data_IF_493711242262
#
_entry.id   IF_493711242262
#
_cell.length_a   1.000
_cell.length_b   1.000
_cell.length_c   1.000
_cell.angle_alpha   90.00
_cell.angle_beta   90.00
_cell.angle_gamma   90.00
#
_symmetry.space_group_name_H-M   'P 1'
#
loop_
_entity.id
_entity.type
_entity.pdbx_description
1 polymer ?
#
# COMPACT_ATOMS: atom_id res chain seq x y z
N UNK A 1 36.11 10.52 -25.35
CA UNK A 1 35.43 10.13 -24.05
C UNK A 1 34.72 11.13 -23.94
N UNK A 2 33.19 11.55 -24.54
CA UNK A 2 32.32 12.20 -24.51
C UNK A 2 31.64 12.13 -23.06
N UNK A 3 31.99 13.27 -22.45
CA UNK A 3 31.49 13.43 -21.06
C UNK A 3 29.94 13.65 -20.48
N UNK A 4 29.68 12.70 -20.59
CA UNK A 4 27.71 12.59 -20.90
C UNK A 4 27.26 13.51 -19.75
N UNK A 5 26.49 14.52 -20.40
CA UNK A 5 25.65 15.80 -20.00
C UNK A 5 25.21 14.80 -18.56
N UNK A 6 25.21 15.26 -17.35
CA UNK A 6 24.77 14.59 -16.40
C UNK A 6 23.36 15.21 -16.26
N UNK A 7 22.07 14.95 -16.93
CA UNK A 7 20.58 15.09 -16.54
C UNK A 7 20.42 15.98 -15.17
N UNK A 8 19.49 17.39 -15.11
CA UNK A 8 19.27 17.74 -14.12
C UNK A 8 18.76 16.46 -13.00
N UNK A 9 18.79 16.38 -12.09
CA UNK A 9 18.25 15.55 -11.08
C UNK A 9 16.53 16.12 -11.33
N UNK A 10 15.60 15.16 -11.38
CA UNK A 10 14.33 15.20 -11.17
C UNK A 10 13.97 15.34 -10.00
N UNK A 11 13.27 16.09 -9.25
CA UNK A 11 12.47 16.46 -7.89
C UNK A 11 11.11 15.53 -7.51
N UNK A 12 11.58 14.79 -6.82
CA UNK A 12 10.15 13.76 -6.05
C UNK A 12 10.11 14.73 -4.81
N UNK A 13 8.86 14.99 -4.57
CA UNK A 13 8.29 15.76 -3.29
C UNK A 13 7.49 14.47 -3.03
N UNK A 14 7.27 14.29 -1.63
CA UNK A 14 7.16 12.82 -0.49
C UNK A 14 7.73 11.88 -0.97
N UNK A 15 8.25 11.48 0.42
CA UNK A 15 9.02 9.93 0.32
C UNK A 15 7.80 8.55 0.80
N UNK A 16 6.83 8.85 0.64
CA UNK A 16 6.03 7.55 0.98
C UNK A 16 6.44 6.44 0.15
N UNK A 17 5.47 5.62 -0.19
CA UNK A 17 5.84 4.28 -0.65
C UNK A 17 5.74 4.37 -2.62
N UNK A 18 5.24 5.39 -2.96
CA UNK A 18 5.15 6.26 -4.33
C UNK A 18 6.18 6.83 -4.60
N UNK A 19 6.63 7.73 -3.75
CA UNK A 19 7.84 8.45 -4.09
C UNK A 19 9.28 7.51 -3.86
N UNK A 20 9.14 6.76 -3.24
CA UNK A 20 10.00 5.90 -2.79
C UNK A 20 10.38 4.23 -4.06
N UNK A 21 9.19 4.39 -4.57
CA UNK A 21 9.04 3.58 -5.33
C UNK A 21 9.84 3.81 -6.75
N UNK A 22 9.20 5.25 -7.13
CA UNK A 22 9.23 5.91 -8.30
C UNK A 22 10.88 6.32 -8.41
N UNK A 23 11.66 7.12 -7.01
CA UNK A 23 12.71 7.30 -6.94
C UNK A 23 13.81 6.02 -7.00
N UNK A 24 13.64 5.01 -6.69
CA UNK A 24 14.10 3.84 -6.87
C UNK A 24 14.37 3.46 -8.72
N UNK A 25 12.99 3.29 -8.88
CA UNK A 25 13.13 2.85 -10.59
C UNK A 25 13.38 3.94 -11.78
N UNK A 26 13.74 5.38 -11.42
CA UNK A 26 13.87 6.23 -12.03
C UNK A 26 15.93 6.26 -12.17
N UNK A 27 16.00 5.86 -10.51
CA UNK A 27 17.62 5.68 -10.31
C UNK A 27 18.02 4.39 -11.01
N UNK A 28 17.48 3.40 -10.89
CA UNK A 28 17.89 1.95 -11.93
C UNK A 28 17.58 2.38 -13.15
N UNK A 29 17.15 2.93 -13.58
CA UNK A 29 17.54 3.49 -15.32
C UNK A 29 17.94 4.57 -15.50
N UNK A 30 18.90 5.40 -14.75
CA UNK A 30 20.28 6.00 -15.05
C UNK A 30 19.66 7.43 -14.56
N UNK A 31 18.36 8.20 -14.30
CA UNK A 31 18.24 9.64 -14.12
C UNK A 31 18.33 9.80 -12.57
N UNK A 32 19.29 10.65 -12.57
CA UNK A 32 19.69 11.61 -11.34
C UNK A 32 17.83 11.87 -10.64
N UNK A 33 17.77 11.90 -9.48
CA UNK A 33 16.42 12.37 -8.44
C UNK A 33 17.54 13.30 -7.35
N UNK A 34 15.76 13.99 -7.10
CA UNK A 34 16.24 14.63 -5.69
C UNK A 34 14.93 14.10 -5.09
N UNK A 35 15.23 13.40 -3.57
CA UNK A 35 13.91 13.15 -2.94
C UNK A 35 13.87 14.07 -1.79
N UNK A 36 12.53 14.79 -1.59
CA UNK A 36 12.64 15.44 -0.69
C UNK A 36 10.79 15.16 0.28
N UNK A 37 10.84 15.66 1.34
CA UNK A 37 9.91 14.98 2.35
C UNK A 37 9.74 15.92 3.34
N UNK A 38 8.80 16.42 4.02
CA UNK A 38 9.00 17.14 5.28
C UNK A 38 9.31 16.56 6.94
N UNK A 39 9.86 14.96 6.47
CA UNK A 39 10.93 14.09 7.36
C UNK A 39 11.74 14.00 6.62
N UNK A 40 12.72 13.24 7.25
CA UNK A 40 13.84 12.89 6.51
C UNK A 40 13.86 11.29 6.56
N UNK A 41 12.77 10.31 7.13
CA UNK A 41 12.80 9.33 7.80
C UNK A 41 11.33 8.98 7.22
N UNK A 42 10.98 7.58 6.19
CA UNK A 42 9.72 7.13 6.43
C UNK A 42 9.14 7.04 7.73
N UNK A 43 8.14 7.06 8.12
CA UNK A 43 7.53 7.30 9.46
C UNK A 43 5.85 7.54 9.61
N UNK A 44 5.25 7.64 11.13
CA UNK A 44 4.08 7.53 11.34
C UNK A 44 2.87 8.80 10.57
N UNK A 45 3.85 9.61 10.18
CA UNK A 45 3.29 10.76 9.13
C UNK A 45 2.81 10.68 7.66
N UNK A 46 2.91 9.57 7.45
CA UNK A 46 2.54 8.82 5.86
C UNK A 46 1.59 7.60 6.19
N UNK A 47 0.46 7.60 5.23
CA UNK A 47 -0.26 6.85 5.15
C UNK A 47 0.14 4.90 4.74
N UNK A 48 1.34 5.42 4.30
CA UNK A 48 2.35 4.03 3.68
C UNK A 48 2.57 3.50 5.18
N UNK A 49 2.94 3.92 5.78
CA UNK A 49 3.38 3.54 7.20
C UNK A 49 2.53 2.50 7.84
N UNK A 50 1.28 2.85 7.77
CA UNK A 50 0.17 2.00 8.07
C UNK A 50 -0.63 0.86 7.63
N UNK A 51 -0.09 0.54 6.52
CA UNK A 51 -0.28 0.12 5.36
C UNK A 51 -0.43 -1.76 5.97
N UNK A 52 -1.04 -2.82 5.58
CA UNK A 52 -0.81 -4.48 5.94
C UNK A 52 0.02 -5.03 4.95
N UNK A 53 0.48 -4.12 3.84
CA UNK A 53 1.73 -4.91 2.98
C UNK A 53 1.07 -5.96 2.25
N UNK A 54 -0.30 -6.21 2.37
CA UNK A 54 -0.46 -7.29 1.17
C UNK A 54 -0.02 -7.20 0.01
N UNK A 55 0.32 -8.25 -0.95
CA UNK A 55 0.68 -8.07 -2.44
C UNK A 55 -0.66 -9.48 -2.77
N UNK A 56 -1.46 -8.96 -2.96
CA UNK A 56 -2.66 -9.75 -3.05
C UNK A 56 -3.49 -9.21 -4.44
N UNK A 57 -3.13 -9.24 -5.58
CA UNK A 57 -3.90 -8.87 -6.37
C UNK A 57 -5.04 -9.52 -6.90
N UNK A 58 -5.19 -10.80 -6.49
CA UNK A 58 -6.41 -11.47 -6.79
C UNK A 58 -7.76 -11.42 -5.94
N UNK A 59 -7.21 -11.96 -4.47
CA UNK A 59 -7.80 -11.08 -3.48
C UNK A 59 -8.94 -9.36 -3.70
N UNK A 60 -7.93 -8.63 -3.84
CA UNK A 60 -8.35 -7.40 -4.26
C UNK A 60 -9.61 -7.15 -5.73
N UNK A 61 -9.61 -8.00 -6.26
CA UNK A 61 -10.20 -8.18 -7.65
C UNK A 61 -12.25 -8.28 -6.99
N UNK A 62 -11.75 -8.42 -5.35
CA UNK A 62 -13.93 -8.71 -5.51
C UNK A 62 -14.20 -7.54 -5.36
N UNK A 63 -13.97 -6.15 -4.88
CA UNK A 63 -14.09 -4.73 -4.80
C UNK A 63 -13.71 -4.12 -6.45
N UNK A 64 -12.17 -4.55 -6.46
CA UNK A 64 -11.74 -3.73 -7.13
C UNK A 64 -11.61 -3.38 -8.49
N UNK A 65 -11.44 -2.73 -9.84
CA UNK A 65 -11.51 -2.57 -11.06
C UNK A 65 -10.26 -3.71 -11.42
N UNK A 66 -10.52 -3.94 -12.70
CA UNK A 66 -9.12 -5.08 -13.42
C UNK A 66 -7.86 -4.20 -13.16
N UNK A 67 -7.49 -3.52 -13.47
CA UNK A 67 -6.24 -2.61 -13.66
C UNK A 67 -5.38 -2.96 -11.87
N UNK A 68 -6.03 -3.06 -11.02
CA UNK A 68 -5.79 -3.10 -9.96
C UNK A 68 -5.03 -4.98 -9.74
N UNK A 69 -5.74 -5.23 -10.60
CA UNK A 69 -5.11 -6.87 -10.21
C UNK A 69 -4.06 -7.20 -11.40
N UNK A 70 -4.32 -6.61 -12.80
CA UNK A 70 -3.51 -6.69 -13.57
C UNK A 70 -1.92 -6.09 -13.30
N UNK A 71 -2.31 -4.59 -12.68
CA UNK A 71 -0.68 -3.97 -12.51
C UNK A 71 -0.47 -4.17 -11.15
N UNK A 72 -1.20 -4.93 -9.84
CA UNK A 72 -0.85 -5.73 -9.21
C UNK A 72 0.17 -6.82 -8.97
N UNK A 73 -0.38 -7.40 -9.83
CA UNK A 73 0.69 -8.91 -10.30
C UNK A 73 1.99 -8.91 -10.15
N UNK A 74 2.72 -7.33 -10.82
CA UNK A 74 4.28 -7.41 -11.02
C UNK A 74 4.81 -7.20 -9.14
N UNK A 75 3.99 -7.16 -9.07
CA UNK A 75 4.70 -6.23 -7.49
C UNK A 75 5.58 -7.18 -6.62
N UNK A 76 5.25 -8.13 -6.27
CA UNK A 76 6.04 -9.29 -6.00
C UNK A 76 7.32 -9.36 -6.48
N UNK A 77 7.14 -9.43 -7.61
CA UNK A 77 8.48 -9.49 -8.31
C UNK A 77 9.34 -8.18 -8.22
N UNK A 78 9.06 -6.91 -8.33
CA UNK A 78 9.50 -6.04 -8.17
C UNK A 78 10.07 -5.41 -7.14
N UNK A 79 9.68 -5.78 -5.91
CA UNK A 79 10.00 -5.45 -4.27
C UNK A 79 11.03 -6.60 -3.94
N UNK A 80 10.94 -7.87 -4.69
CA UNK A 80 12.29 -8.92 -4.64
C UNK A 80 13.53 -8.26 -5.06
N UNK A 81 13.77 -7.64 -6.50
CA UNK A 81 14.18 -7.36 -7.53
C UNK A 81 15.10 -6.05 -6.51
N UNK A 82 14.26 -5.26 -5.84
CA UNK A 82 14.53 -4.05 -4.76
C UNK A 82 15.37 -4.75 -3.62
N UNK A 83 15.27 -5.96 -3.44
CA UNK A 83 16.09 -6.39 -2.00
C UNK A 83 15.20 -6.61 -1.35
N UNK A 84 13.62 -6.22 -1.27
CA UNK A 84 12.74 -6.28 -0.06
C UNK A 84 12.64 -7.71 0.25
N UNK A 85 12.13 -8.01 1.54
CA UNK A 85 12.12 -9.42 1.81
C UNK A 85 10.33 -9.42 1.67
N UNK A 86 10.18 -10.62 1.04
CA UNK A 86 8.65 -10.94 0.87
C UNK A 86 8.51 -12.19 1.07
N UNK A 87 7.36 -12.27 2.07
CA UNK A 87 6.62 -14.07 2.24
C UNK A 87 5.70 -14.50 1.44
N UNK A 88 5.79 -15.60 0.36
CA UNK A 88 5.10 -16.13 -0.80
C UNK A 88 4.56 -17.49 0.00
N UNK A 89 3.82 -17.07 1.20
CA UNK A 89 2.98 -18.02 1.47
C UNK A 89 1.53 -18.09 1.31
N UNK A 90 1.03 -17.00 -0.07
CA UNK A 90 -0.15 -17.05 -0.06
C UNK A 90 -0.84 -16.53 0.60
N UNK A 91 -2.01 -16.16 0.78
CA UNK A 91 -3.76 -15.82 1.45
C UNK A 91 -4.57 -16.62 1.76
N UNK A 92 -5.07 -16.39 3.07
CA UNK A 92 -6.90 -17.41 3.26
C UNK A 92 -7.41 -16.80 2.83
N UNK A 93 -8.80 -16.81 2.75
CA UNK A 93 -9.86 -16.00 3.00
C UNK A 93 -11.11 -16.67 3.58
N UNK A 94 -11.37 -16.03 4.39
CA UNK A 94 -12.25 -17.07 5.61
C UNK A 94 -13.56 -16.37 5.81
N UNK A 95 -15.00 -17.12 6.01
CA UNK A 95 -15.60 -16.15 6.67
C UNK A 95 -16.36 -17.16 8.14
N UNK A 96 -16.94 -16.44 8.91
CA UNK A 96 -17.76 -17.58 10.09
C UNK A 96 -18.85 -18.21 9.90
N UNK A 97 -19.04 -19.46 10.14
CA UNK A 97 -20.31 -20.05 10.06
C UNK A 97 -21.38 -19.56 9.38
N UNK A 98 -21.95 -18.67 9.75
CA UNK A 98 -23.26 -17.77 9.94
C UNK A 98 -23.20 -17.09 8.04
N UNK A 99 -21.82 -16.68 8.25
CA UNK A 99 -21.77 -15.56 7.07
C UNK A 99 -21.09 -16.61 5.36
N UNK A 100 -21.24 -17.70 5.75
CA UNK A 100 -20.94 -18.40 4.22
C UNK A 100 -21.28 -18.42 3.22
N UNK A 101 -22.33 -17.21 3.11
CA UNK A 101 -22.75 -16.59 1.91
C UNK A 101 -21.91 -15.61 0.92
N UNK A 102 -21.17 -15.06 1.85
CA UNK A 102 -19.80 -14.27 1.78
C UNK A 102 -18.85 -14.52 1.08
N UNK A 103 -18.16 -16.24 1.51
CA UNK A 103 -17.14 -16.44 0.76
C UNK A 103 -17.72 -16.71 -0.77
N UNK A 104 -19.06 -17.50 -1.22
CA UNK A 104 -19.51 -17.94 -2.16
C UNK A 104 -19.72 -16.88 -3.33
N UNK A 105 -19.69 -15.50 -2.52
CA UNK A 105 -19.91 -14.23 -3.28
C UNK A 105 -18.46 -14.03 -3.45
N UNK A 106 -17.64 -13.81 -2.62
CA UNK A 106 -16.11 -13.60 -2.49
C UNK A 106 -15.80 -14.58 -3.84
N UNK A 107 -15.52 -15.47 -4.24
CA UNK A 107 -15.31 -16.75 -5.16
C UNK A 107 -15.51 -16.19 -6.73
N UNK A 108 -17.20 -15.63 -6.58
CA UNK A 108 -17.71 -15.77 -7.89
C UNK A 108 -17.29 -14.24 -8.71
N UNK A 109 -16.25 -13.40 -7.61
CA UNK A 109 -15.43 -12.27 -8.12
C UNK A 109 -14.26 -12.11 -7.79
N UNK A 110 -13.62 -13.75 -7.65
CA UNK A 110 -11.95 -13.28 -7.44
C UNK A 110 -11.77 -14.26 -8.51
N UNK A 111 -10.19 -14.33 -8.89
CA UNK A 111 -9.93 -15.44 -9.82
C UNK A 111 -8.48 -16.15 -9.13
N UNK A 112 -7.72 -16.97 -9.58
CA UNK A 112 -6.36 -17.82 -9.40
C UNK A 112 -6.89 -18.05 -7.10
N UNK A 113 -7.98 -18.63 -7.13
CA UNK A 113 -7.96 -19.30 -5.87
C UNK A 113 -8.66 -20.70 -5.93
N UNK A 114 -8.23 -21.72 -4.98
CA UNK A 114 -8.61 -22.88 -5.16
C UNK A 114 -9.48 -23.03 -3.45
N UNK A 115 -10.53 -23.75 -3.92
CA UNK A 115 -11.36 -23.74 -2.34
C UNK A 115 -10.21 -24.70 -1.25
N UNK A 116 -10.65 -24.20 -0.31
CA UNK A 116 -9.95 -24.92 1.05
C UNK A 116 -10.85 -25.63 1.49
N UNK A 117 -11.02 -26.56 1.83
CA UNK A 117 -11.44 -27.57 3.16
C UNK A 117 -11.00 -27.59 4.34
N UNK A 118 -11.47 -28.12 5.47
CA UNK A 118 -10.87 -28.14 6.72
C UNK A 118 -9.99 -28.72 6.87
N UNK A 119 -9.04 -30.04 6.14
CA UNK A 119 -8.05 -30.45 6.47
C UNK A 119 -6.96 -29.43 5.18
N UNK A 120 -7.20 -28.48 4.72
CA UNK A 120 -6.24 -28.01 3.86
C UNK A 120 -6.20 -26.71 4.59
N UNK A 121 -7.09 -25.83 5.21
CA UNK A 121 -7.17 -25.01 6.79
C UNK A 121 -6.22 -25.98 7.66
N UNK A 122 -6.43 -26.71 8.11
CA UNK A 122 -5.52 -27.13 9.02
C UNK A 122 -4.03 -27.15 8.85
N UNK A 123 -3.55 -27.91 7.98
CA UNK A 123 -2.90 -28.05 7.21
C UNK A 123 -1.69 -26.63 7.04
N UNK A 124 -2.31 -25.75 6.13
CA UNK A 124 -1.86 -24.27 6.00
C UNK A 124 -1.99 -23.22 7.08
N UNK A 125 -2.68 -23.30 8.21
CA UNK A 125 -2.68 -22.61 9.38
C UNK A 125 -3.06 -23.63 10.83
N UNK A 126 -1.98 -24.45 10.87
CA UNK A 126 -2.82 -25.35 12.64
C UNK A 126 -3.30 -24.40 13.17
N UNK A 127 -3.20 -23.50 13.66
CA UNK A 127 -3.70 -22.87 14.61
C UNK A 127 -5.31 -22.55 14.24
N UNK A 128 -5.55 -22.72 13.01
CA UNK A 128 -7.19 -22.18 12.49
C UNK A 128 -7.78 -23.99 12.32
N UNK A 129 -6.84 -25.00 13.06
CA UNK A 129 -7.79 -26.31 12.95
C UNK A 129 -9.01 -26.50 13.63
N UNK A 130 -9.50 -27.08 12.50
CA UNK A 130 -11.19 -27.73 13.48
C UNK A 130 -12.33 -25.68 13.71
N UNK A 131 -11.67 -24.88 13.31
CA UNK A 131 -12.35 -23.92 13.36
C UNK A 131 -13.09 -22.87 12.17
N UNK A 132 -12.93 -23.32 10.82
CA UNK A 132 -13.26 -23.09 9.66
C UNK A 132 -13.54 -24.74 8.90
N UNK A 133 -14.35 -24.84 8.45
CA UNK A 133 -14.72 -25.83 7.17
C UNK A 133 -14.29 -25.39 6.18
N UNK A 134 -14.40 -24.37 5.51
CA UNK A 134 -14.47 -23.85 4.38
C UNK A 134 -13.75 -22.19 3.84
N UNK A 135 -12.86 -22.42 2.81
CA UNK A 135 -11.97 -20.95 2.79
C UNK A 135 -11.84 -21.18 1.35
N UNK A 136 -10.65 -19.82 1.03
CA UNK A 136 -10.47 -19.64 -0.33
C UNK A 136 -8.53 -19.67 -0.28
N UNK A 137 -8.31 -20.42 -0.70
CA UNK A 137 -6.90 -20.32 -1.06
C UNK A 137 -6.22 -19.59 -1.95
N UNK A 138 -5.39 -18.28 -2.07
CA UNK A 138 -4.50 -17.44 -2.87
C UNK A 138 -3.16 -18.06 -3.14
N UNK A 139 -3.00 -18.85 -3.73
CA UNK A 139 -1.49 -19.69 -3.10
C UNK A 139 -0.54 -18.75 -4.06
N UNK A 140 -0.58 -17.78 -4.95
CA UNK A 140 0.45 -16.78 -5.78
C UNK A 140 0.54 -15.39 -5.42
N UNK A 141 -0.48 -15.20 -4.34
CA UNK A 141 -0.47 -13.93 -3.35
C UNK A 141 0.72 -14.18 -2.63
N UNK A 142 1.14 -12.93 -1.97
CA UNK A 142 2.70 -12.86 -1.54
C UNK A 142 2.33 -11.44 -0.39
N UNK A 143 3.13 -10.97 0.61
CA UNK A 143 2.87 -9.99 1.72
C UNK A 143 4.21 -9.62 2.77
N UNK A 144 4.46 -8.54 2.44
CA UNK A 144 5.61 -7.91 3.28
C UNK A 144 5.62 -7.20 4.13
N UNK A 145 6.59 -6.75 5.10
CA UNK A 145 6.58 -5.63 6.18
C UNK A 145 6.63 -4.46 5.20
N UNK A 146 5.48 -3.89 5.58
CA UNK A 146 5.70 -2.34 5.22
C UNK A 146 6.90 -1.02 5.54
N UNK A 147 7.17 -1.03 6.79
CA UNK A 147 7.68 -0.44 7.40
C UNK A 147 9.62 -0.69 7.21
N UNK A 148 9.75 -1.74 6.73
CA UNK A 148 10.83 -2.72 6.24
C UNK A 148 11.42 -2.10 5.24
N UNK A 149 10.19 -2.80 3.88
CA UNK A 149 10.01 -2.24 2.96
C UNK A 149 10.53 -0.75 2.01
N UNK A 150 9.82 0.02 3.62
CA UNK A 150 10.00 1.61 3.05
C UNK A 150 11.54 1.85 3.56
N UNK A 151 11.99 1.02 4.58
CA UNK A 151 13.90 1.34 4.96
C UNK A 151 14.36 1.14 4.19
N UNK A 152 14.24 0.02 3.42
CA UNK A 152 14.78 -0.94 2.41
C UNK A 152 15.36 0.01 1.24
N UNK A 153 13.97 0.32 0.68
CA UNK A 153 14.45 1.48 -0.60
C UNK A 153 15.12 2.82 -0.03
N UNK A 154 14.77 3.13 1.06
CA UNK A 154 15.51 4.52 1.32
C UNK A 154 16.85 4.48 1.67
N UNK A 155 17.12 2.96 1.79
CA UNK A 155 18.41 3.04 2.47
C UNK A 155 19.58 2.79 0.78
N UNK A 156 18.75 1.84 0.07
CA UNK A 156 19.54 1.40 -1.46
C UNK A 156 19.27 3.00 -1.82
N UNK A 157 18.80 3.87 -1.64
CA UNK A 157 18.78 5.55 -2.35
C UNK A 157 20.07 5.79 -1.91
N UNK A 158 19.90 5.84 -0.50
CA UNK A 158 21.02 6.48 0.19
C UNK A 158 22.62 5.99 -0.21
N UNK A 159 22.61 4.82 -0.29
CA UNK A 159 23.70 3.99 -0.82
C UNK A 159 24.03 4.09 -2.30
N UNK A 160 23.32 5.02 -3.05
CA UNK A 160 23.29 5.81 -4.50
C UNK A 160 23.63 7.20 -4.40
N UNK A 161 23.55 7.47 -3.17
CA UNK A 161 24.23 8.99 -2.90
C UNK A 161 22.81 10.20 -2.64
N UNK A 162 21.21 9.39 -2.68
CA UNK A 162 20.09 10.20 -2.76
C UNK A 162 19.26 9.77 -1.18
N UNK A 163 19.67 11.60 -0.34
CA UNK A 163 18.83 11.19 0.54
C UNK A 163 17.72 12.06 0.73
N UNK A 164 16.87 11.44 1.54
CA UNK A 164 15.51 12.26 1.63
C UNK A 164 16.00 13.87 2.52
N UNK A 165 15.77 14.69 1.42
CA UNK A 165 16.18 15.98 2.21
C UNK A 165 14.88 16.64 2.35
N UNK A 166 14.91 17.09 4.13
CA UNK A 166 13.73 18.22 4.37
C UNK A 166 13.76 19.00 4.32
N UNK A 167 12.19 19.21 3.79
CA UNK A 167 11.53 21.26 3.72
C UNK A 167 10.84 20.89 4.13
N UNK A 168 10.16 22.40 4.39
CA UNK A 168 8.54 22.85 4.84
C UNK A 168 7.88 22.86 4.17
N UNK A 169 6.64 22.29 4.53
CA UNK A 169 5.22 22.02 3.99
C UNK A 169 4.62 23.24 3.18
N UNK A 170 5.10 24.38 3.34
CA UNK A 170 4.99 25.15 2.48
C UNK A 170 5.71 25.33 1.28
N UNK A 171 6.65 24.30 1.35
CA UNK A 171 8.17 24.48 0.79
C UNK A 171 7.76 23.34 -0.53
N UNK A 172 6.61 22.66 0.04
CA UNK A 172 6.15 21.33 -0.81
C UNK A 172 5.08 21.36 -1.71
N UNK A 173 4.44 22.55 -1.60
CA UNK A 173 3.51 23.06 -3.21
C UNK A 173 4.22 23.23 -4.33
N UNK A 174 3.82 22.49 -5.27
CA UNK A 174 4.57 23.21 -6.55
C UNK A 174 3.97 24.56 -6.64
N UNK A 175 4.59 25.50 -7.13
CA UNK A 175 4.05 26.97 -7.20
C UNK A 175 4.32 27.07 -8.84
N UNK A 176 3.34 27.08 -9.16
CA UNK A 176 3.64 27.34 -11.13
C UNK A 176 3.68 28.46 -10.95
N UNK A 177 3.72 29.88 -10.72
CA UNK A 177 4.20 30.89 -10.23
C UNK A 177 5.85 31.34 -9.70
N UNK A 178 6.72 30.47 -9.13
CA UNK A 178 7.87 30.95 -9.26
C UNK A 178 8.80 30.16 -10.14
N UNK A 179 8.76 31.10 -11.22
CA UNK A 179 9.96 31.53 -12.13
C UNK A 179 11.26 31.34 -11.35
N UNK A 180 11.75 30.55 -9.99
CA UNK A 180 13.25 30.71 -9.31
C UNK A 180 13.49 29.15 -9.01
N UNK A 181 12.92 28.43 -9.94
CA UNK A 181 13.77 26.89 -10.14
C UNK A 181 14.35 27.14 -11.55
N UNK A 182 15.62 26.68 -11.35
CA UNK A 182 16.39 26.05 -12.67
C UNK A 182 15.45 25.08 -13.26
N UNK A 183 15.25 24.95 -14.46
CA UNK A 183 14.56 24.32 -15.47
C UNK A 183 14.40 22.84 -15.24
N UNK A 184 13.78 22.56 -14.28
CA UNK A 184 13.63 20.52 -13.66
C UNK A 184 12.40 20.24 -13.60
N UNK A 185 11.90 18.99 -13.98
CA UNK A 185 10.63 18.45 -13.74
C UNK A 185 10.35 18.33 -12.31
N UNK A 186 9.17 18.26 -11.64
CA UNK A 186 8.56 17.57 -10.51
C UNK A 186 7.79 17.07 -10.14
N UNK A 187 7.99 15.86 -9.52
CA UNK A 187 7.24 15.01 -9.39
C UNK A 187 6.72 14.48 -8.19
N UNK A 188 5.07 15.25 -7.65
CA UNK A 188 4.37 15.46 -6.39
C UNK A 188 3.74 13.73 -6.20
N UNK A 189 4.01 13.38 -5.17
CA UNK A 189 3.64 12.05 -4.60
C UNK A 189 3.07 12.52 -3.10
N UNK A 190 2.64 13.53 -2.73
CA UNK A 190 2.63 14.23 -1.61
C UNK A 190 1.28 13.20 -0.93
N UNK A 191 0.73 12.37 -1.62
CA UNK A 191 -0.47 11.54 -0.83
C UNK A 191 -1.76 12.32 -0.79
N UNK A 192 -1.89 12.58 0.39
CA UNK A 192 -3.56 13.11 0.55
C UNK A 192 -3.15 14.94 0.68
N UNK A 193 -1.89 15.14 1.20
CA UNK A 193 -1.34 16.20 1.03
C UNK A 193 -1.39 17.24 -0.24
N UNK A 194 -0.78 16.72 -1.07
CA UNK A 194 -1.69 16.97 -2.54
C UNK A 194 -2.91 17.53 -3.03
N UNK A 195 -3.92 17.11 -1.90
CA UNK A 195 -5.48 17.76 -2.83
C UNK A 195 -5.69 19.44 -2.19
N UNK A 196 -4.54 20.21 -1.90
CA UNK A 196 -4.10 21.20 -2.46
C UNK A 196 -4.40 21.96 -3.95
N UNK A 197 -3.91 21.37 -4.62
CA UNK A 197 -3.37 20.82 -6.08
C UNK A 197 -4.83 19.75 -6.94
N UNK A 198 -4.33 18.77 -6.15
CA UNK A 198 -5.69 17.42 -6.82
C UNK A 198 -7.23 17.61 -6.10
N UNK A 199 -7.93 18.80 -6.82
CA UNK A 199 -9.12 19.04 -5.91
C UNK A 199 -10.39 18.17 -5.75
N UNK A 200 -10.42 17.03 -6.90
CA UNK A 200 -10.98 15.64 -6.83
C UNK A 200 -10.25 14.37 -6.01
N UNK A 201 -9.20 14.70 -5.46
CA UNK A 201 -8.89 13.82 -4.30
C UNK A 201 -9.19 14.01 -2.90
N UNK A 202 -9.59 12.32 -2.81
CA UNK A 202 -10.51 12.94 -1.37
C UNK A 202 -9.89 11.59 -0.35
N UNK A 203 -10.12 11.63 1.01
CA UNK A 203 -9.05 10.65 2.07
C UNK A 203 -10.29 9.80 2.21
N UNK A 204 -9.33 8.73 2.40
CA UNK A 204 -10.17 7.28 2.71
C UNK A 204 -9.44 7.21 4.20
N UNK A 205 -10.22 7.58 5.40
CA UNK A 205 -9.55 6.98 6.81
C UNK A 205 -9.50 5.46 7.28
N UNK A 206 -8.26 5.17 7.12
CA UNK A 206 -8.49 3.41 7.88
C UNK A 206 -7.35 3.32 9.32
N UNK A 207 -8.27 2.68 9.86
CA UNK A 207 -7.80 2.74 11.28
C UNK A 207 -7.46 1.24 11.59
N UNK A 208 -6.40 1.10 12.82
CA UNK A 208 -5.53 -0.39 12.44
C UNK A 208 -4.85 -0.87 13.37
N UNK A 209 -4.40 -1.83 14.38
CA UNK A 209 -3.86 -2.45 15.40
C UNK A 209 -2.54 -3.10 15.15
N UNK A 210 -1.72 -3.05 15.60
CA UNK A 210 -0.29 -3.72 16.13
C UNK A 210 -0.83 -4.46 17.65
N UNK A 211 -0.87 -5.96 17.17
CA UNK A 211 -1.01 -6.66 18.37
C UNK A 211 0.21 -7.40 18.50
N UNK A 212 0.37 -7.82 19.75
CA UNK A 212 1.49 -9.13 20.04
C UNK A 212 0.59 -9.96 20.80
N UNK A 213 0.76 -11.12 19.99
CA UNK A 213 -0.52 -12.50 20.50
C UNK A 213 0.75 -13.52 20.39
N UNK A 214 1.67 -14.14 21.44
CA UNK A 214 2.42 -14.84 21.11
C UNK A 214 2.11 -17.01 20.99
N UNK A 215 1.02 -16.82 21.55
CA UNK A 215 0.12 -18.00 21.69
C UNK A 215 -0.39 -18.13 20.34
N UNK A 216 -0.32 -17.65 19.62
CA UNK A 216 -1.21 -17.86 18.25
C UNK A 216 0.13 -18.08 16.46
N UNK A 217 0.25 -19.14 16.36
CA UNK A 217 1.08 -18.26 14.54
C UNK A 217 0.56 -18.41 13.19
N UNK A 218 0.60 -17.63 12.89
CA UNK A 218 -0.20 -17.79 11.68
C UNK A 218 1.07 -17.17 10.71
N UNK A 219 0.89 -17.99 9.60
CA UNK A 219 1.54 -18.33 8.20
C UNK A 219 1.98 -17.13 7.17
N UNK A 220 0.61 -16.59 7.32
CA UNK A 220 0.15 -15.98 5.97
C UNK A 220 -0.59 -14.68 6.30
N UNK A 221 -1.13 -13.97 5.39
CA UNK A 221 -2.29 -12.52 5.86
C UNK A 221 -3.69 -13.99 5.61
N UNK A 222 -4.65 -13.35 6.50
CA UNK A 222 -6.15 -14.28 6.96
C UNK A 222 -6.74 -13.14 6.28
N UNK A 223 -7.91 -13.19 6.02
CA UNK A 223 -8.95 -12.26 5.35
C UNK A 223 -10.04 -12.70 5.79
N UNK A 224 -10.88 -12.57 6.70
CA UNK A 224 -11.85 -13.03 7.53
C UNK A 224 -13.19 -12.08 6.92
N UNK A 225 -13.97 -12.77 6.26
CA UNK A 225 -14.78 -11.78 5.10
C UNK A 225 -15.97 -11.66 6.44
N UNK A 226 -16.93 -10.04 6.69
CA UNK A 226 -17.74 -10.35 7.33
C UNK A 226 -18.46 -8.94 6.53
N UNK A 227 -19.88 -9.04 7.02
CA UNK A 227 -20.82 -8.11 6.00
C UNK A 227 -20.68 -6.83 6.12
N UNK A 228 -20.51 -6.49 7.35
CA UNK A 228 -20.07 -4.72 7.93
C UNK A 228 -18.70 -4.57 7.97
N UNK A 229 -17.75 -5.09 8.51
CA UNK A 229 -16.16 -4.84 8.65
C UNK A 229 -15.37 -6.27 8.29
N UNK A 230 -15.16 -6.46 7.11
CA UNK A 230 -14.15 -7.09 6.80
C UNK A 230 -12.49 -6.81 7.55
N UNK A 231 -12.21 -7.87 7.81
CA UNK A 231 -10.61 -7.55 8.22
C UNK A 231 -9.66 -8.34 7.74
N UNK A 232 -8.17 -7.92 8.11
CA UNK A 232 -7.08 -8.74 7.72
C UNK A 232 -6.38 -8.92 8.75
N UNK A 233 -5.76 -10.01 9.30
CA UNK A 233 -4.36 -9.83 10.00
C UNK A 233 -3.53 -10.46 9.30
N UNK A 234 -2.43 -9.51 9.45
CA UNK A 234 -0.96 -10.19 8.58
C UNK A 234 -0.11 -10.20 9.54
N UNK A 235 0.02 -11.17 9.31
CA UNK A 235 2.07 -11.84 10.25
C UNK A 235 2.97 -10.84 10.25
N UNK A 236 3.50 -10.68 11.20
CA UNK A 236 5.05 -9.59 11.08
C UNK A 236 5.97 -10.55 11.33
N UNK A 237 6.09 -11.83 12.31
CA UNK A 237 7.08 -12.68 12.51
C UNK A 237 6.62 -12.26 14.79
N UNK A 238 7.25 -13.40 15.30
CA UNK A 238 7.43 -13.27 16.51
C UNK A 238 6.35 -13.07 17.32
N UNK A 239 5.53 -13.30 16.47
CA UNK A 239 3.89 -13.00 17.31
C UNK A 239 3.22 -11.99 17.42
N UNK A 240 3.84 -11.13 16.62
CA UNK A 240 3.41 -9.98 15.99
C UNK A 240 2.44 -9.60 14.80
N UNK A 241 1.44 -9.02 14.75
CA UNK A 241 0.65 -9.16 13.77
C UNK A 241 -0.51 -7.84 13.42
N UNK A 242 -0.25 -6.75 12.63
CA UNK A 242 -1.16 -5.74 12.15
C UNK A 242 -2.93 -6.48 11.73
N UNK A 243 -3.41 -6.01 12.53
CA UNK A 243 -5.02 -5.97 12.41
C UNK A 243 -5.55 -4.58 11.77
N UNK A 244 -6.45 -5.04 10.47
CA UNK A 244 -6.86 -3.92 9.80
C UNK A 244 -8.02 -3.92 9.01
N UNK A 245 -8.92 -3.23 8.85
CA UNK A 245 -8.70 -1.92 9.34
C UNK A 245 -10.22 -1.37 8.59
N UNK A 246 -10.67 -0.42 9.02
CA UNK A 246 -11.69 0.18 8.81
C UNK A 246 -11.79 0.83 7.23
N UNK A 247 -12.85 1.24 7.03
CA UNK A 247 -12.69 2.00 5.60
C UNK A 247 -13.60 3.06 6.04
N UNK A 248 -13.57 4.19 5.76
CA UNK A 248 -14.58 5.56 6.64
C UNK A 248 -14.37 6.66 5.18
N UNK A 249 -15.13 7.26 5.15
CA UNK A 249 -15.11 8.41 4.29
C UNK A 249 -14.99 9.66 4.64
N UNK A 250 -13.69 9.96 4.66
CA UNK A 250 -13.12 11.05 5.79
C UNK A 250 -11.64 11.32 5.27
N UNK A 251 -11.57 12.40 5.19
CA UNK A 251 -9.67 13.01 5.78
C UNK A 251 -9.57 13.37 6.90
N UNK A 252 -10.19 12.80 8.16
CA UNK A 252 -9.47 13.19 9.24
C UNK A 252 -8.53 11.81 9.55
N UNK A 253 -7.25 12.38 9.84
CA UNK A 253 -6.11 11.60 10.30
C UNK A 253 -5.79 11.56 11.61
N UNK A 254 -6.66 12.14 12.36
CA UNK A 254 -6.14 12.36 14.09
C UNK A 254 -6.10 11.34 14.93
N UNK A 255 -7.53 10.52 14.79
CA UNK A 255 -7.97 10.02 16.23
C UNK A 255 -8.44 8.67 15.64
N UNK A 256 -8.02 7.56 16.38
CA UNK A 256 -8.94 5.63 16.21
C UNK A 256 -9.84 5.87 17.00
N UNK A 257 -11.41 5.73 16.73
CA UNK A 257 -12.50 5.45 17.21
C UNK A 257 -12.68 4.05 18.25
N UNK A 258 -13.29 4.50 19.04
CA UNK A 258 -13.54 3.32 20.51
C UNK A 258 -14.36 2.21 19.42
N UNK A 259 -15.73 2.84 18.64
CA UNK A 259 -16.03 1.72 17.87
C UNK A 259 -14.82 0.90 17.36
N UNK A 260 -14.11 1.58 16.32
CA UNK A 260 -13.33 0.63 15.14
C UNK A 260 -12.40 0.01 16.07
N UNK A 261 -11.94 -0.03 17.69
CA UNK A 261 -11.08 -0.98 18.00
C UNK A 261 -11.89 -2.39 18.04
N UNK A 262 -13.01 -1.42 18.88
CA UNK A 262 -14.04 -2.45 19.63
C UNK A 262 -14.27 -3.85 17.99
N UNK A 263 -14.72 -3.18 16.63
CA UNK A 263 -14.98 -4.02 15.98
C UNK A 263 -14.30 -4.42 15.25
N UNK A 264 -12.08 -3.78 15.44
CA UNK A 264 -11.10 -4.63 14.86
C UNK A 264 -10.85 -6.18 15.91
N UNK A 265 -11.18 -5.77 16.86
CA UNK A 265 -10.62 -6.36 18.13
C UNK A 265 -11.99 -7.88 18.54
N UNK A 266 -13.13 -7.19 18.13
CA UNK A 266 -14.12 -8.38 18.01
C UNK A 266 -14.22 -9.39 16.82
N UNK A 267 -13.77 -8.67 15.74
CA UNK A 267 -13.49 -10.03 14.34
C UNK A 267 -11.89 -10.72 14.60
N UNK A 268 -11.12 -9.54 14.81
CA UNK A 268 -9.79 -11.11 15.46
C UNK A 268 -10.20 -11.79 16.71
N UNK A 269 -10.81 -11.60 17.51
CA UNK A 269 -11.65 -12.56 18.99
C UNK A 269 -11.90 -13.57 18.13
N UNK A 270 -13.30 -13.10 17.38
CA UNK A 270 -14.18 -14.15 16.30
C UNK A 270 -13.29 -15.48 15.43
N UNK A 271 -12.40 -15.07 14.84
CA UNK A 271 -11.25 -15.66 13.44
C UNK A 271 -10.48 -16.32 15.07
N UNK A 272 -9.89 -16.14 16.09
CA UNK A 272 -9.55 -17.21 16.84
C UNK A 272 -9.45 -16.53 18.34
N UNK A 273 -10.24 -16.56 19.35
CA UNK A 273 -10.09 -16.47 20.70
C UNK A 273 -9.00 -16.28 21.48
N UNK A 274 -7.66 -16.76 20.91
CA UNK A 274 -6.36 -16.05 21.85
C UNK A 274 -6.13 -15.13 21.69
N UNK A 275 -6.86 -14.27 20.73
CA UNK A 275 -6.64 -12.88 20.57
C UNK A 275 -6.99 -11.82 21.42
N UNK A 276 -8.27 -12.45 22.31
CA UNK A 276 -8.58 -11.90 23.10
C UNK A 276 -7.50 -11.42 24.58
N UNK A 277 -6.54 -12.13 24.55
CA UNK A 277 -5.26 -11.96 25.14
C UNK A 277 -4.34 -11.28 24.95
N UNK A 278 -4.49 -10.62 23.42
CA UNK A 278 -3.54 -10.12 22.62
C UNK A 278 -3.27 -8.60 23.28
N UNK A 279 -1.72 -8.06 23.67
CA UNK A 279 -1.47 -6.64 23.55
C UNK A 279 -1.62 -6.06 22.37
N UNK A 280 -2.21 -5.21 22.60
CA UNK A 280 -2.31 -3.87 21.78
C UNK A 280 -0.97 -3.11 21.78
N UNK A 281 -0.15 -3.30 20.88
CA UNK A 281 0.99 -2.86 21.12
C UNK A 281 1.12 -1.60 20.33
N UNK A 282 -0.19 -1.28 19.08
CA UNK A 282 0.28 -0.03 18.70
C UNK A 282 -1.27 0.29 18.18
N UNK A 283 -1.70 1.64 17.81
CA UNK A 283 -3.17 2.14 17.49
C UNK A 283 -2.67 3.07 16.20
N UNK A 284 -2.81 2.67 15.21
CA UNK A 284 -2.62 3.78 13.70
C UNK A 284 -4.04 4.08 12.92
N UNK A 285 -3.92 5.26 12.40
CA UNK A 285 -4.63 5.88 11.95
C UNK A 285 -4.06 6.91 10.71
N UNK A 286 -4.92 6.42 9.65
CA UNK A 286 -3.95 7.49 8.51
C UNK A 286 -5.35 7.39 7.55
N UNK A 287 -5.31 8.59 6.56
CA UNK A 287 -6.30 8.69 5.38
C UNK A 287 -5.95 8.48 3.96
N UNK A 288 -5.83 7.43 3.09
CA UNK A 288 -5.70 7.15 2.03
C UNK A 288 -5.97 7.87 1.25
N UNK A 289 -5.16 8.26 0.31
CA UNK A 289 -5.47 9.24 -1.14
C UNK A 289 -6.45 8.48 -2.10
N UNK A 290 -7.32 9.07 -2.39
CA UNK A 290 -8.02 8.15 -3.48
C UNK A 290 -8.90 9.21 -4.31
N UNK A 291 -9.30 8.73 -5.60
CA UNK A 291 -10.01 9.30 -6.43
C UNK A 291 -11.92 8.23 -6.58
N UNK A 292 -12.39 9.01 -7.18
CA UNK A 292 -13.71 8.68 -7.21
C UNK A 292 -13.81 7.30 -7.39
N UNK A 293 -13.53 6.73 -8.46
CA UNK A 293 -12.99 5.04 -8.62
C UNK A 293 -11.74 4.51 -7.87
N UNK A 294 -11.43 5.10 -7.02
CA UNK A 294 -10.43 4.05 -6.41
C UNK A 294 -9.14 3.75 -7.11
N UNK A 295 -9.02 4.46 -8.33
CA UNK A 295 -7.89 3.55 -9.07
C UNK A 295 -6.61 5.00 -9.13
N UNK A 296 -5.49 5.04 -9.22
CA UNK A 296 -4.13 5.73 -9.20
C UNK A 296 -4.53 6.51 -10.38
N UNK A 297 -3.85 7.76 -10.20
CA UNK A 297 -3.78 8.52 -11.59
C UNK A 297 -2.07 9.61 -11.49
N UNK A 298 -1.84 9.55 -12.78
CA UNK A 298 -0.69 10.19 -13.28
C UNK A 298 -1.58 12.01 -14.12
N UNK A 299 -1.01 12.92 -13.68
CA UNK A 299 -1.39 13.92 -13.88
C UNK A 299 -0.13 14.64 -14.00
N UNK A 300 -0.66 15.51 -15.63
CA UNK A 300 0.58 16.44 -16.19
C UNK A 300 -0.08 18.10 -16.02
N UNK A 301 0.39 19.07 -15.08
CA UNK A 301 0.30 20.14 -15.08
C UNK A 301 1.88 21.04 -15.48
N UNK A 302 2.11 21.43 -16.72
CA UNK A 302 2.68 22.29 -17.02
C UNK A 302 4.32 21.49 -17.10
N UNK A 303 5.02 21.40 -15.55
CA UNK A 303 6.45 21.38 -15.45
C UNK A 303 6.57 20.12 -13.82
N UNK A 304 5.05 20.00 -13.98
CA UNK A 304 4.89 18.84 -12.33
C UNK A 304 3.88 17.67 -12.93
N UNK A 305 4.56 16.46 -12.61
CA UNK A 305 3.97 15.61 -12.72
C UNK A 305 2.85 15.29 -11.36
N UNK A 306 1.65 14.87 -11.29
CA UNK A 306 1.40 14.26 -10.00
C UNK A 306 1.17 12.99 -9.85
N UNK A 307 1.62 11.92 -9.16
CA UNK A 307 1.24 10.42 -8.66
C UNK A 307 0.54 10.01 -7.44
N UNK A 308 -0.94 9.73 -7.93
CA UNK A 308 -1.09 9.99 -6.75
C UNK A 308 -2.58 9.33 -6.81
N UNK A 309 -3.67 8.80 -5.53
CA UNK A 309 -4.65 8.15 -5.89
C UNK A 309 -4.75 6.50 -5.61
N UNK A 310 -3.56 6.39 -4.83
CA UNK A 310 -3.42 4.52 -4.53
C UNK A 310 -4.22 4.00 -4.13
N UNK A 311 -5.04 4.69 -3.18
CA UNK A 311 -6.25 4.11 -2.12
C UNK A 311 -5.11 2.86 -1.11
N UNK A 312 -5.78 1.80 -0.83
CA UNK A 312 -5.47 1.11 0.45
C UNK A 312 -4.16 0.28 -1.04
N UNK A 313 -4.07 0.40 -2.18
CA UNK A 313 -3.67 -0.48 -2.84
C UNK A 313 -1.70 -0.06 -2.70
N UNK A 314 -1.59 0.74 -2.12
CA UNK A 314 0.03 1.59 -2.52
C UNK A 314 0.88 0.59 -2.78
N UNK A 315 1.52 -0.45 -1.78
CA UNK A 315 2.55 -1.79 -1.76
C UNK A 315 1.96 -2.33 -3.29
N UNK A 316 0.89 -2.37 -3.86
CA UNK A 316 0.29 -3.66 -4.44
C UNK A 316 0.92 -2.52 -5.88
N UNK A 317 0.47 -1.45 -5.95
CA UNK A 317 0.55 -0.60 -7.09
C UNK A 317 1.81 0.31 -7.30
N UNK A 318 2.07 0.99 -6.25
CA UNK A 318 3.23 1.70 -6.28
C UNK A 318 4.53 1.50 -7.47
N UNK A 319 4.61 0.01 -7.44
CA UNK A 319 5.69 -0.42 -8.20
C UNK A 319 5.44 -0.21 -9.54
N UNK A 320 4.02 -0.86 -10.42
CA UNK A 320 3.67 -0.53 -11.47
C UNK A 320 3.77 0.78 -12.26
N UNK A 321 2.95 2.06 -11.11
CA UNK A 321 2.74 3.10 -10.99
C UNK A 321 3.78 4.09 -11.09
N UNK A 322 5.28 3.70 -10.64
CA UNK A 322 6.27 4.20 -10.96
C UNK A 322 6.84 3.46 -12.02
N UNK A 323 6.83 2.70 -12.66
CA UNK A 323 7.00 2.22 -13.72
C UNK A 323 6.73 2.83 -15.00
N UNK A 324 5.09 3.13 -15.16
CA UNK A 324 4.79 3.81 -15.84
C UNK A 324 4.77 5.21 -15.78
N UNK A 325 4.79 5.83 -15.22
CA UNK A 325 5.77 7.63 -14.19
C UNK A 325 6.79 7.67 -15.27
N UNK A 326 8.17 6.75 -15.00
CA UNK A 326 9.85 6.27 -15.55
C UNK A 326 9.46 6.07 -17.38
N UNK A 327 8.48 5.45 -17.81
CA UNK A 327 8.29 4.97 -19.14
C UNK A 327 7.91 6.34 -19.58
N UNK A 328 6.77 7.38 -18.93
CA UNK A 328 6.14 8.62 -19.30
C UNK A 328 7.55 9.42 -19.44
N UNK A 329 7.65 9.83 -18.56
CA UNK A 329 9.36 10.50 -18.36
C UNK A 329 9.98 10.72 -19.15
N UNK A 330 10.69 9.21 -19.38
CA UNK A 330 12.00 9.30 -19.93
C UNK A 330 11.69 8.65 -21.34
N UNK A 331 10.45 8.22 -21.97
CA UNK A 331 10.25 7.84 -23.27
C UNK A 331 8.99 8.21 -23.69
N UNK A 332 8.28 9.16 -23.12
CA UNK A 332 6.98 9.62 -23.30
C UNK A 332 6.14 8.94 -24.17
N UNK A 333 6.06 7.81 -23.08
CA UNK A 333 5.23 6.78 -23.18
C UNK A 333 4.15 7.38 -22.65
N UNK A 334 2.65 7.14 -23.14
CA UNK A 334 1.48 7.71 -22.43
C UNK A 334 0.71 6.58 -21.54
N UNK A 335 0.98 6.57 -20.11
CA UNK A 335 0.21 5.83 -18.85
C UNK A 335 -1.28 5.59 -19.72
N UNK A 336 -1.81 3.96 -19.20
CA UNK A 336 -3.14 3.87 -19.47
C UNK A 336 -4.25 4.75 -17.94
N UNK A 337 -3.39 4.87 -17.36
CA UNK A 337 -3.73 5.65 -15.85
C UNK A 337 -3.83 6.90 -15.97
N UNK A 338 -2.78 7.50 -17.22
CA UNK A 338 -2.83 8.85 -17.16
C UNK A 338 -4.27 9.65 -17.50
N UNK A 339 -4.90 10.36 -17.09
CA UNK A 339 -5.71 11.44 -17.02
C UNK A 339 -5.49 13.19 -17.62
N UNK A 340 -6.65 13.09 -18.32
CA UNK A 340 -6.51 15.13 -18.29
C UNK A 340 -7.07 15.88 -17.46
N UNK A 341 -6.59 16.94 -16.62
CA UNK A 341 -7.18 17.46 -15.66
C UNK A 341 -8.63 17.99 -16.57
N UNK A 342 -9.15 17.76 -15.46
CA UNK A 342 -10.44 18.28 -15.81
C UNK A 342 -10.43 19.77 -14.70
N UNK A 343 -9.91 21.11 -14.99
CA UNK A 343 -10.47 21.96 -13.68
C UNK A 343 -11.39 22.43 -13.89
#
# INVERSE_FOLDING_TARGET
MTKALRSEPIRIIGAGVAGLCLASELMRRGQPVALHDYQDTPGPHACSWWAGGMLAPFCEGETAEEPVVRFGSEAAGWWQQNGVEISKQGSLVLALGRDQKELDRFARRTLQHQPADAAMIAELEPALANRHRRGLFFETEAHLTPRDALAKLRDNLAQQGVNITRVQPADTAPNDDQQQHPAGMTIDCRGLAAADQLHDLRGVKGEMLVLRCPDITLNRPIRLLHPRFPIYIVPRGDGVFMLGATQIESADRRRVTARSVMELLNAAYALHPTFGEAEIVEIGVDARPAFADNLPRIRRRGQTVYVNGLFRHGFLLAPAVARMTADYILHNQRPEIMDEDHH
#
